data_IF_498571560679
#
_entry.id   IF_498571560679
#
_cell.length_a   1.000
_cell.length_b   1.000
_cell.length_c   1.000
_cell.angle_alpha   90.00
_cell.angle_beta   90.00
_cell.angle_gamma   90.00
#
_symmetry.space_group_name_H-M   'P 1'
#
loop_
_entity.id
_entity.type
_entity.pdbx_description
1 polymer ?
#
# COMPACT_ATOMS: atom_id res chain seq x y z
N UNK A 1 -5.61 -5.73 -40.34
CA UNK A 1 -5.73 -6.53 -38.85
C UNK A 1 -4.72 -6.68 -37.91
N UNK A 2 -3.12 -6.64 -38.22
CA UNK A 2 -2.17 -6.77 -37.69
C UNK A 2 -1.75 -4.99 -37.15
N UNK A 3 -2.29 -4.31 -37.77
CA UNK A 3 -2.17 -2.44 -36.96
C UNK A 3 -3.27 -2.66 -35.80
N UNK A 4 -4.23 -3.38 -36.16
CA UNK A 4 -5.21 -3.42 -35.29
C UNK A 4 -5.20 -3.97 -33.46
N UNK A 5 -4.36 -4.93 -33.89
CA UNK A 5 -3.73 -5.81 -32.67
C UNK A 5 -2.43 -5.19 -31.92
N UNK A 6 -1.44 -4.64 -32.91
CA UNK A 6 -0.84 -3.85 -32.37
C UNK A 6 -1.05 -2.59 -31.83
N UNK A 7 -1.82 -2.02 -31.84
CA UNK A 7 -2.21 -0.82 -31.85
C UNK A 7 -3.47 -1.20 -30.41
N UNK A 8 -4.24 -2.73 -30.05
CA UNK A 8 -5.33 -2.51 -29.02
C UNK A 8 -4.45 -3.96 -28.07
N UNK A 9 -3.23 -3.93 -28.57
CA UNK A 9 -1.97 -4.42 -27.61
C UNK A 9 -0.67 -3.26 -26.81
N UNK A 10 -0.99 -2.03 -27.55
CA UNK A 10 -0.18 -1.00 -27.01
C UNK A 10 -0.95 -0.23 -25.88
N UNK A 11 -2.45 -0.24 -26.62
CA UNK A 11 -3.10 0.57 -25.68
C UNK A 11 -3.64 -0.18 -23.92
N UNK A 12 -3.46 -1.79 -24.45
CA UNK A 12 -3.23 -2.49 -23.77
C UNK A 12 -2.54 -2.25 -22.06
N UNK A 13 -1.14 -2.37 -23.36
CA UNK A 13 -0.11 -2.27 -21.89
C UNK A 13 0.32 -0.96 -21.55
N UNK A 14 -0.42 0.59 -22.18
CA UNK A 14 -0.70 1.78 -21.81
C UNK A 14 -1.58 1.67 -20.43
N UNK A 15 -1.89 1.05 -20.31
CA UNK A 15 -3.26 1.30 -19.26
C UNK A 15 -3.03 0.14 -18.36
N UNK A 16 -1.80 -0.66 -18.53
CA UNK A 16 -1.12 -1.69 -17.75
C UNK A 16 -0.07 -1.22 -16.49
N UNK A 17 -0.02 0.01 -16.82
CA UNK A 17 1.28 1.33 -16.15
C UNK A 17 0.56 1.83 -15.21
N UNK A 18 -0.82 2.16 -14.89
CA UNK A 18 -1.17 3.30 -14.25
C UNK A 18 -1.25 2.91 -12.95
N UNK A 19 -1.01 3.09 -11.54
CA UNK A 19 -1.39 2.43 -10.30
C UNK A 19 -2.69 2.74 -10.31
N UNK A 20 -3.15 1.42 -9.24
CA UNK A 20 -4.81 1.61 -9.44
C UNK A 20 -5.34 2.46 -8.50
N UNK A 21 -6.61 3.30 -8.95
CA UNK A 21 -6.85 4.27 -7.86
C UNK A 21 -7.21 3.79 -6.18
N UNK A 22 -7.55 2.50 -6.46
CA UNK A 22 -7.93 2.14 -5.15
C UNK A 22 -6.82 1.72 -3.96
N UNK A 23 -5.68 1.97 -4.66
CA UNK A 23 -4.01 2.68 -3.72
C UNK A 23 -4.49 3.84 -3.59
N UNK A 24 -4.53 5.01 -4.49
CA UNK A 24 -4.08 6.65 -4.15
C UNK A 24 -5.28 7.02 -3.41
N UNK A 25 -6.59 6.61 -3.71
CA UNK A 25 -7.62 7.15 -3.30
C UNK A 25 -8.70 6.05 -2.78
N UNK A 26 -8.23 5.25 -1.88
CA UNK A 26 -9.51 4.18 -1.92
C UNK A 26 -10.69 4.93 -0.75
N UNK A 27 -11.78 4.07 -1.26
CA UNK A 27 -13.08 5.36 -0.25
C UNK A 27 -13.11 3.81 0.96
N UNK A 28 -12.14 2.79 0.87
CA UNK A 28 -12.39 1.63 2.10
C UNK A 28 -10.96 1.00 2.20
N UNK A 29 -10.37 1.02 3.70
CA UNK A 29 -9.52 0.55 4.28
C UNK A 29 -9.18 -0.34 4.73
N UNK A 30 -9.02 -1.78 4.70
CA UNK A 30 -8.66 -2.97 5.64
C UNK A 30 -7.28 -2.82 6.21
N UNK A 31 -7.08 -2.90 7.61
CA UNK A 31 -5.64 -3.42 8.56
C UNK A 31 -5.59 -5.09 8.87
N UNK A 32 -5.18 -5.41 7.66
CA UNK A 32 -4.71 -7.34 8.32
C UNK A 32 -3.53 -7.07 9.41
N UNK A 33 -4.34 -8.00 10.13
CA UNK A 33 -2.94 -7.93 11.51
C UNK A 33 -3.26 -6.42 11.97
N UNK A 34 -4.38 -6.21 12.49
CA UNK A 34 -4.09 -4.72 13.05
C UNK A 34 -4.08 -5.16 14.65
N UNK A 35 -3.83 -4.33 15.18
CA UNK A 35 -3.50 -4.76 16.74
C UNK A 35 -3.35 -3.02 17.62
N UNK A 36 -4.23 -3.18 19.03
CA UNK A 36 -4.04 -2.45 20.00
C UNK A 36 -2.85 -1.88 20.17
N UNK A 37 -1.74 -2.84 20.17
CA UNK A 37 -0.20 -2.38 20.62
C UNK A 37 0.29 -1.51 19.73
N UNK A 38 0.52 -0.09 19.82
CA UNK A 38 1.36 0.55 18.64
C UNK A 38 2.84 0.87 18.36
N UNK A 39 3.24 -0.05 18.62
CA UNK A 39 4.57 -0.73 18.54
C UNK A 39 4.89 -1.86 17.17
N UNK A 40 3.75 -2.27 17.38
CA UNK A 40 3.56 -3.38 16.48
C UNK A 40 3.26 -2.85 14.53
N UNK A 41 3.45 -3.36 13.74
CA UNK A 41 3.64 -2.77 12.64
C UNK A 41 1.87 -2.19 12.09
N UNK A 42 1.02 -3.26 12.57
CA UNK A 42 -0.39 -2.96 12.42
C UNK A 42 -0.72 -2.42 13.47
N UNK A 43 -0.62 -2.36 14.57
CA UNK A 43 -1.23 -1.58 15.61
C UNK A 43 -0.83 0.73 14.95
N UNK A 44 0.53 0.24 14.80
CA UNK A 44 1.25 1.49 13.99
C UNK A 44 0.46 2.17 12.80
N UNK A 45 0.61 1.31 12.01
CA UNK A 45 -0.42 1.55 10.95
C UNK A 45 -1.96 2.13 10.72
N UNK A 46 -2.48 1.32 11.50
CA UNK A 46 -4.02 1.61 12.13
C UNK A 46 -4.06 2.93 13.04
N UNK A 47 -3.09 3.47 13.92
CA UNK A 47 -3.63 4.65 14.49
C UNK A 47 -2.74 5.92 13.71
N UNK A 48 -2.02 5.82 12.53
CA UNK A 48 -1.43 6.52 11.81
C UNK A 48 -2.46 6.88 10.84
N UNK A 49 -3.25 5.48 10.26
CA UNK A 49 -4.26 5.61 9.14
C UNK A 49 -5.42 6.47 9.79
N UNK A 50 -6.34 6.19 11.22
CA UNK A 50 -7.41 7.04 12.37
C UNK A 50 -6.76 8.81 11.85
N UNK A 51 -5.26 8.36 12.64
CA UNK A 51 -4.67 9.93 12.39
C UNK A 51 -5.11 11.51 11.43
N UNK A 52 -5.12 10.45 10.32
CA UNK A 52 -4.63 10.92 9.11
C UNK A 52 -5.81 11.39 8.83
N UNK A 53 -7.04 11.81 9.22
CA UNK A 53 -8.22 11.84 8.91
C UNK A 53 -8.99 11.40 7.56
N UNK A 54 -8.30 10.29 7.32
CA UNK A 54 -9.15 9.62 6.51
C UNK A 54 -10.56 9.44 6.23
N UNK A 55 -11.07 9.95 5.17
CA UNK A 55 -12.47 10.17 4.63
C UNK A 55 -13.18 8.79 4.92
N UNK A 56 -12.75 7.68 4.22
CA UNK A 56 -13.38 6.57 3.81
C UNK A 56 -13.83 5.69 4.82
N UNK A 57 -14.04 4.46 4.82
CA UNK A 57 -14.73 3.63 6.00
C UNK A 57 -13.12 2.68 6.21
N UNK A 58 -13.09 2.49 7.50
CA UNK A 58 -11.83 1.42 8.09
C UNK A 58 -12.42 0.47 8.42
N UNK A 59 -11.56 -0.60 8.27
CA UNK A 59 -11.76 -1.79 8.59
C UNK A 59 -10.65 -2.72 9.38
N UNK A 60 -10.81 -3.59 10.16
CA UNK A 60 -9.43 -3.98 11.09
C UNK A 60 -9.40 -5.70 10.50
N UNK A 61 -8.54 -6.25 10.60
CA UNK A 61 -8.88 -8.14 10.68
C UNK A 61 -7.97 -8.68 11.83
N UNK A 62 -8.13 -9.07 12.77
CA UNK A 62 -7.38 -9.66 14.03
C UNK A 62 -8.03 -10.99 14.30
N UNK A 63 -7.77 -12.21 14.44
CA UNK A 63 -8.82 -13.27 14.63
C UNK A 63 -9.08 -13.15 16.02
N UNK A 64 -8.13 -12.51 17.05
CA UNK A 64 -7.94 -12.63 18.68
C UNK A 64 -8.97 -11.41 19.21
N UNK A 65 -9.46 -10.49 18.16
CA UNK A 65 -10.10 -8.58 18.96
C UNK A 65 -11.40 -8.72 18.65
N UNK A 66 -12.39 -8.49 18.96
CA UNK A 66 -13.48 -7.99 18.53
C UNK A 66 -13.64 -6.52 17.93
N UNK A 67 -12.54 -5.90 19.01
CA UNK A 67 -12.40 -3.90 18.13
C UNK A 67 -10.90 -3.54 18.72
N UNK A 68 -10.60 -3.22 17.69
CA UNK A 68 -9.15 -2.44 17.90
C UNK A 68 -9.01 -0.77 17.47
N UNK A 69 -8.67 -0.32 18.80
CA UNK A 69 -8.31 1.05 18.58
C UNK A 69 -9.99 1.79 18.43
N UNK A 70 -10.52 1.40 18.85
CA UNK A 70 -11.87 2.03 18.79
C UNK A 70 -12.53 1.25 17.41
N UNK A 71 -12.22 0.76 16.65
CA UNK A 71 -12.47 0.04 15.64
C UNK A 71 -13.27 -1.23 15.55
N UNK A 72 -14.80 -1.76 14.73
CA UNK A 72 -14.86 -2.88 14.95
C UNK A 72 -13.32 -4.00 13.81
N UNK A 73 -13.42 -4.80 14.62
CA UNK A 73 -12.33 -6.03 14.34
C UNK A 73 -13.54 -7.37 13.64
N UNK A 74 -12.91 -7.85 12.67
CA UNK A 74 -13.34 -9.06 12.18
C UNK A 74 -11.92 -10.04 12.59
N UNK A 75 -13.53 -11.10 12.78
CA UNK A 75 -12.14 -12.48 12.92
C UNK A 75 -11.28 -12.91 11.54
N UNK A 76 -12.20 -12.83 10.08
CA UNK A 76 -11.39 -13.39 9.34
C UNK A 76 -11.81 -12.31 7.90
N UNK A 77 -10.98 -12.33 6.59
CA UNK A 77 -11.43 -11.58 5.57
C UNK A 77 -12.07 -11.79 4.68
N UNK A 78 -13.12 -12.99 5.28
CA UNK A 78 -14.15 -13.93 4.53
C UNK A 78 -15.39 -12.81 4.89
N UNK A 79 -14.98 -12.43 6.61
CA UNK A 79 -16.27 -11.80 7.01
C UNK A 79 -16.74 -10.13 6.79
N UNK A 80 -15.09 -9.98 5.99
CA UNK A 80 -15.65 -8.06 5.43
C UNK A 80 -16.22 -8.17 4.32
N UNK A 81 -16.79 -6.59 4.10
CA UNK A 81 -17.00 -6.46 2.98
C UNK A 81 -16.62 -6.07 1.81
N UNK A 82 -16.81 -5.17 0.72
CA UNK A 82 -16.07 -4.87 -0.69
C UNK A 82 -15.02 -3.80 0.03
N UNK A 83 -14.16 -4.17 -0.44
CA UNK A 83 -12.72 -2.78 0.12
C UNK A 83 -11.87 -2.76 -0.71
N UNK A 84 -11.66 -1.29 -0.83
CA UNK A 84 -10.78 -0.69 -2.12
C UNK A 84 -8.86 -1.50 -1.91
N UNK A 85 -8.53 -1.13 -0.88
CA UNK A 85 -7.23 -1.11 -0.31
C UNK A 85 -7.47 -1.75 0.84
N UNK A 86 -6.07 -2.70 0.98
CA UNK A 86 -5.61 -3.35 2.32
C UNK A 86 -3.80 -3.50 2.63
N UNK A 87 -4.08 -3.37 3.78
CA UNK A 87 -2.49 -2.90 4.42
C UNK A 87 -2.65 -4.34 4.95
N UNK A 88 -1.39 -4.64 4.79
CA UNK A 88 -1.24 -6.38 5.37
C UNK A 88 -0.46 -6.27 5.85
N UNK A 89 -0.19 -6.97 7.70
CA UNK A 89 1.02 -6.95 8.46
C UNK A 89 0.80 -8.08 9.46
N UNK A 90 0.73 -9.26 8.53
CA UNK A 90 1.24 -10.66 9.00
C UNK A 90 2.11 -11.55 8.11
N UNK A 91 2.18 -12.34 9.07
CA UNK A 91 3.79 -13.39 8.67
C UNK A 91 3.41 -13.64 7.32
N UNK A 92 4.31 -13.33 6.39
CA UNK A 92 4.40 -14.03 4.89
C UNK A 92 4.12 -14.86 4.06
N UNK A 93 3.79 -16.38 5.51
CA UNK A 93 3.31 -17.83 4.58
C UNK A 93 1.63 -17.37 4.66
N UNK A 94 1.07 -16.26 5.07
CA UNK A 94 -0.04 -16.17 5.42
C UNK A 94 -0.90 -15.11 4.19
N UNK A 95 -0.01 -14.01 3.51
CA UNK A 95 -0.22 -13.18 2.42
C UNK A 95 -0.81 -13.93 1.39
N UNK A 96 -0.14 -14.77 0.92
CA UNK A 96 -0.91 -14.97 -0.40
C UNK A 96 -2.07 -15.54 -0.46
N UNK A 97 -2.49 -16.32 0.40
CA UNK A 97 -4.12 -16.81 0.85
C UNK A 97 -5.04 -15.51 1.31
N UNK A 98 -4.37 -14.62 1.70
CA UNK A 98 -5.26 -13.03 2.43
C UNK A 98 -5.43 -12.78 0.93
N UNK A 99 -4.36 -12.70 0.37
CA UNK A 99 -4.30 -11.78 -0.78
C UNK A 99 -5.58 -11.92 -1.89
N UNK A 100 -5.60 -13.54 -1.97
CA UNK A 100 -6.33 -13.97 -2.76
C UNK A 100 -7.97 -13.75 -2.67
N UNK A 101 -8.17 -13.84 -1.42
CA UNK A 101 -9.60 -13.62 -1.00
C UNK A 101 -9.67 -11.96 -1.13
N UNK A 102 -9.21 -11.22 -0.84
CA UNK A 102 -9.19 -10.24 -0.74
C UNK A 102 -9.30 -9.62 -2.24
N UNK A 103 -8.80 -9.56 -2.95
CA UNK A 103 -8.50 -9.52 -4.50
C UNK A 103 -10.01 -10.00 -5.03
N UNK A 104 -10.25 -11.35 -5.02
CA UNK A 104 -11.45 -12.34 -5.61
C UNK A 104 -12.34 -12.22 -5.36
N UNK A 105 -12.53 -12.11 -3.43
CA UNK A 105 -14.09 -12.08 -2.95
C UNK A 105 -14.67 -10.54 -2.62
N UNK A 106 -13.87 -9.46 -2.22
CA UNK A 106 -13.48 -8.53 -1.59
C UNK A 106 -13.78 -7.53 -2.69
N UNK A 107 -12.74 -7.54 -4.12
CA UNK A 107 -12.74 -6.83 -4.68
C UNK A 107 -11.33 -5.56 -4.84
N UNK A 108 -10.41 -5.96 -3.50
CA UNK A 108 -9.20 -5.57 -3.38
C UNK A 108 -8.92 -5.04 -4.52
N UNK A 109 -8.57 -4.22 -4.63
CA UNK A 109 -7.20 -3.29 -6.05
C UNK A 109 -5.86 -2.95 -5.17
N UNK A 110 -5.69 -1.87 -4.10
CA UNK A 110 -5.08 -1.65 -3.38
C UNK A 110 -4.09 -2.55 -2.63
N UNK A 111 -3.36 -2.55 -2.63
CA UNK A 111 -2.46 -3.24 -1.86
C UNK A 111 -1.19 -2.68 -1.10
N UNK A 112 -1.01 -2.78 0.30
CA UNK A 112 0.32 -2.50 1.07
C UNK A 112 0.63 -3.69 2.08
N UNK A 113 2.04 -4.23 1.02
CA UNK A 113 2.66 -5.26 2.54
C UNK A 113 3.43 -5.26 3.12
N UNK A 114 3.17 -4.46 4.57
CA UNK A 114 4.54 -4.15 5.83
C UNK A 114 5.38 -5.37 5.80
N UNK A 115 4.46 -6.40 6.18
CA UNK A 115 5.69 -7.77 6.32
C UNK A 115 6.92 -8.10 5.37
N UNK A 116 7.88 -8.49 6.90
CA UNK A 116 8.66 -9.07 5.55
C UNK A 116 9.15 -10.45 6.18
N UNK A 117 10.09 -11.00 4.94
CA UNK A 117 9.77 -12.47 5.08
C UNK A 117 9.89 -13.31 4.08
N UNK A 118 9.77 -12.09 2.57
CA UNK A 118 9.68 -12.55 1.46
C UNK A 118 10.79 -12.95 0.46
N UNK A 119 10.89 -12.60 -0.57
CA UNK A 119 12.33 -12.48 -1.47
C UNK A 119 13.62 -12.41 -0.79
N UNK A 120 13.42 -10.75 0.18
CA UNK A 120 14.48 -11.01 0.60
C UNK A 120 15.22 -12.12 1.77
N UNK A 121 14.55 -12.71 2.23
CA UNK A 121 14.88 -13.66 3.10
C UNK A 121 14.75 -15.07 2.54
N UNK A 122 14.42 -15.89 1.45
CA UNK A 122 14.76 -16.97 0.83
C UNK A 122 13.52 -17.51 -0.09
N UNK A 123 14.09 -18.57 -1.09
CA UNK A 123 13.48 -19.16 -2.27
C UNK A 123 11.57 -19.28 -1.67
N UNK A 124 11.34 -19.56 -0.54
CA UNK A 124 10.10 -19.70 -0.13
C UNK A 124 9.35 -18.49 0.02
N UNK A 125 9.99 -17.70 0.74
CA UNK A 125 9.17 -16.27 0.55
C UNK A 125 9.18 -15.32 -0.91
N UNK A 126 10.24 -15.82 -1.85
CA UNK A 126 10.48 -14.85 -3.05
C UNK A 126 8.88 -15.88 -3.60
N UNK A 127 8.72 -17.28 -3.42
CA UNK A 127 7.24 -17.71 -4.29
C UNK A 127 6.51 -17.26 -3.54
N UNK A 128 6.27 -16.85 -2.18
CA UNK A 128 5.06 -15.87 -1.90
C UNK A 128 4.36 -14.68 -2.39
N UNK A 129 6.06 -14.28 -2.50
CA UNK A 129 5.68 -12.86 -3.72
C UNK A 129 5.48 -13.10 -5.35
N UNK A 130 5.86 -13.87 -5.81
CA UNK A 130 5.33 -14.84 -6.94
C UNK A 130 3.89 -14.36 -7.27
N UNK A 131 3.20 -15.40 -6.08
CA UNK A 131 1.81 -15.65 -6.22
C UNK A 131 0.92 -14.27 -5.69
N UNK A 132 1.60 -13.42 -5.07
CA UNK A 132 0.98 -12.03 -4.66
C UNK A 132 0.91 -11.36 -6.08
N UNK A 133 2.12 -11.17 -6.53
CA UNK A 133 2.16 -10.23 -7.63
C UNK A 133 1.25 -10.78 -8.87
N UNK A 134 1.16 -12.83 -9.14
CA UNK A 134 0.27 -12.82 -10.08
C UNK A 134 -1.05 -12.74 -9.94
N UNK A 135 -1.44 -12.69 -8.62
CA UNK A 135 -3.38 -12.58 -8.15
C UNK A 135 -3.28 -10.90 -8.25
N UNK A 136 -2.61 -9.88 -7.97
CA UNK A 136 -2.80 -8.65 -8.01
C UNK A 136 -3.02 -8.33 -9.42
N UNK A 137 -1.86 -8.62 -10.11
CA UNK A 137 -2.39 -8.85 -11.67
C UNK A 137 -3.36 -9.10 -12.42
N UNK A 138 -3.75 -10.07 -11.87
CA UNK A 138 -5.23 -10.53 -12.69
C UNK A 138 -6.27 -9.99 -12.14
N UNK A 139 -6.49 -9.22 -11.43
CA UNK A 139 -7.25 -7.81 -11.21
C UNK A 139 -7.05 -6.54 -11.25
N UNK A 140 -6.21 -6.36 -12.22
CA UNK A 140 -5.41 -4.89 -12.42
C UNK A 140 -5.30 -3.79 -11.22
N UNK A 141 -4.91 -4.64 -10.07
CA UNK A 141 -4.17 -4.03 -8.72
C UNK A 141 -2.92 -3.60 -8.47
N UNK A 142 -2.84 -2.80 -7.66
CA UNK A 142 -1.21 -2.61 -7.83
C UNK A 142 -0.68 -2.68 -6.05
N UNK A 143 0.13 -3.22 -5.85
CA UNK A 143 0.80 -3.84 -5.02
C UNK A 143 2.06 -2.69 -4.19
N UNK A 144 2.02 -2.15 -3.40
CA UNK A 144 3.96 -1.45 -2.77
C UNK A 144 4.29 -2.60 -1.75
N UNK A 145 5.02 -2.86 -1.45
CA UNK A 145 6.09 -3.53 -0.85
C UNK A 145 6.19 -5.05 -1.62
N UNK A 146 6.57 -6.32 -1.13
CA UNK A 146 6.79 -6.17 0.71
C UNK A 146 7.70 -5.48 1.48
N UNK A 147 7.93 -5.96 2.46
CA UNK A 147 8.91 -5.27 3.42
C UNK A 147 9.26 -3.97 3.06
N UNK A 148 8.20 -2.95 3.06
CA UNK A 148 7.71 -1.96 3.25
C UNK A 148 7.41 -1.20 4.22
N UNK A 149 7.62 0.47 4.37
CA UNK A 149 7.26 1.12 5.62
C UNK A 149 5.63 1.53 5.24
N UNK A 150 5.95 1.41 4.24
CA UNK A 150 3.88 2.10 3.53
C UNK A 150 4.08 3.07 2.63
N UNK A 151 2.92 3.53 2.31
CA UNK A 151 2.88 4.81 1.23
C UNK A 151 1.89 6.00 2.59
N UNK A 152 1.77 6.93 1.83
CA UNK A 152 1.18 8.11 2.48
C UNK A 152 1.29 8.82 1.42
N UNK A 153 -0.04 9.71 0.95
CA UNK A 153 -0.11 10.71 0.44
C UNK A 153 -1.59 11.72 1.11
N UNK A 154 -2.03 12.41 0.66
CA UNK A 154 -3.08 13.77 1.42
C UNK A 154 -4.57 13.03 0.99
N UNK A 155 -4.73 11.66 0.61
CA UNK A 155 -5.61 10.95 1.06
C UNK A 155 -5.83 10.02 2.33
N UNK A 156 -4.94 9.69 2.47
CA UNK A 156 -4.18 8.99 3.75
C UNK A 156 -2.97 8.44 4.29
N UNK A 157 -2.89 8.20 5.45
CA UNK A 157 -1.34 7.56 5.86
C UNK A 157 -1.42 5.58 5.84
N UNK A 158 -1.02 5.52 5.10
CA UNK A 158 -1.07 3.71 5.13
C UNK A 158 0.54 3.37 5.56
N UNK A 159 1.11 4.44 6.24
CA UNK A 159 2.44 3.83 6.96
C UNK A 159 2.50 3.59 8.45
N UNK A 160 3.73 2.72 9.10
CA UNK A 160 3.89 2.63 9.80
C UNK A 160 4.50 3.00 10.42
N UNK A 161 5.59 3.32 10.02
CA UNK A 161 6.72 4.89 10.98
C UNK A 161 6.27 6.09 10.72
N UNK A 162 6.97 6.46 11.63
CA UNK A 162 7.19 7.58 12.19
C UNK A 162 8.49 8.93 12.20
N UNK A 163 8.15 9.98 12.02
CA UNK A 163 6.94 10.68 12.28
C UNK A 163 6.41 11.01 10.53
N UNK A 164 5.24 10.71 11.14
CA UNK A 164 4.05 11.51 10.03
C UNK A 164 4.32 12.64 9.87
N UNK A 165 4.29 13.72 8.83
CA UNK A 165 5.00 14.70 7.82
C UNK A 165 3.63 15.51 7.78
N UNK A 166 3.64 16.70 7.85
CA UNK A 166 2.26 17.79 7.49
C UNK A 166 2.39 17.55 6.16
N UNK A 167 1.82 17.21 5.20
CA UNK A 167 1.48 16.96 3.34
C UNK A 167 0.93 18.22 3.05
N UNK A 168 1.33 18.78 1.54
CA UNK A 168 1.59 20.15 1.19
C UNK A 168 1.46 19.70 -0.33
N UNK A 169 0.11 20.02 -1.12
CA UNK A 169 0.59 20.23 -2.70
C UNK A 169 1.83 20.30 -3.52
N UNK A 170 2.39 21.42 -2.42
CA UNK A 170 3.76 21.62 -3.58
C UNK A 170 4.72 21.30 -2.70
N UNK A 171 4.86 20.42 -1.77
CA UNK A 171 5.83 19.74 -1.09
C UNK A 171 6.49 18.87 -1.97
N UNK A 172 7.64 18.15 -1.83
CA UNK A 172 8.35 17.16 -2.47
C UNK A 172 7.60 15.75 -2.12
N UNK A 173 7.78 15.01 -3.85
CA UNK A 173 7.67 13.53 -3.16
C UNK A 173 8.24 12.66 -2.77
N UNK A 174 8.79 11.74 -2.31
CA UNK A 174 9.60 10.95 -1.87
C UNK A 174 9.43 9.36 -2.36
N UNK A 175 10.31 9.24 -2.82
CA UNK A 175 10.28 7.34 -3.22
C UNK A 175 11.84 6.60 -2.82
N UNK A 176 11.41 6.26 -1.83
CA UNK A 176 12.67 4.95 -1.49
C UNK A 176 12.03 3.48 -1.21
N UNK A 177 13.64 2.95 -2.10
CA UNK A 177 13.46 0.83 -1.59
C UNK A 177 13.32 0.95 0.23
N UNK A 178 14.16 1.61 0.61
CA UNK A 178 14.12 1.30 2.08
C UNK A 178 13.32 2.27 2.76
N UNK A 179 13.09 1.34 4.10
CA UNK A 179 12.40 1.84 4.89
C UNK A 179 13.05 2.67 5.91
N UNK A 180 14.34 2.54 6.13
CA UNK A 180 14.96 3.04 6.94
C UNK A 180 15.49 4.28 6.51
N UNK A 181 15.96 4.60 5.24
CA UNK A 181 15.69 5.85 4.70
C UNK A 181 14.58 6.83 4.60
N UNK A 182 13.46 6.08 4.07
CA UNK A 182 12.45 7.04 4.41
C UNK A 182 11.94 7.72 5.99
N UNK A 183 12.57 6.83 7.34
CA UNK A 183 12.88 7.77 8.40
C UNK A 183 13.25 8.58 8.49
N UNK A 184 14.87 8.26 7.97
CA UNK A 184 15.66 9.44 8.05
C UNK A 184 15.28 10.47 7.66
N UNK A 185 15.19 10.23 6.39
CA UNK A 185 14.75 11.96 5.45
C UNK A 185 13.15 12.66 6.21
N UNK A 186 12.44 12.03 6.40
CA UNK A 186 11.31 12.68 6.77
C UNK A 186 11.61 13.06 8.24
N UNK A 187 12.30 12.60 9.12
CA UNK A 187 12.42 13.69 10.36
C UNK A 187 14.13 14.63 10.09
N UNK A 188 15.21 14.25 9.40
CA UNK A 188 15.50 15.86 8.78
C UNK A 188 14.98 16.63 8.23
N UNK A 189 14.10 16.05 7.14
CA UNK A 189 13.57 17.21 6.38
C UNK A 189 12.41 18.18 7.35
N UNK A 190 11.16 16.93 8.12
CA UNK A 190 10.32 18.01 8.78
C UNK A 190 11.07 18.83 9.68
N UNK A 191 12.13 18.48 10.63
CA UNK A 191 13.06 19.35 11.40
C UNK A 191 13.81 20.82 10.74
N UNK A 192 14.18 20.36 9.08
CA UNK A 192 14.29 21.71 8.32
C UNK A 192 13.36 22.50 7.59
N UNK A 193 11.91 22.12 7.89
CA UNK A 193 10.87 22.83 7.37
C UNK A 193 10.79 22.37 6.12
N UNK A 194 11.18 21.17 5.67
CA UNK A 194 10.70 20.36 4.16
C UNK A 194 9.37 19.75 4.44
N UNK A 195 8.41 20.33 3.31
CA UNK A 195 7.07 19.17 3.50
C UNK A 195 7.02 18.73 2.27
N UNK A 196 6.28 17.34 2.31
CA UNK A 196 5.82 16.36 1.45
C UNK A 196 4.45 16.58 0.84
N UNK A 197 4.03 16.05 -0.55
CA UNK A 197 3.22 15.50 -1.16
C UNK A 197 2.91 14.43 -1.04
N UNK A 198 3.53 13.43 -1.45
CA UNK A 198 3.41 12.06 -0.94
C UNK A 198 4.76 11.27 0.07
N UNK A 199 5.02 10.22 -0.12
CA UNK A 199 6.29 9.48 0.65
C UNK A 199 5.65 8.32 0.20
N UNK A 200 6.65 7.85 -0.46
CA UNK A 200 6.50 6.16 -1.16
C UNK A 200 7.67 5.30 -0.94
N UNK A 201 7.47 4.20 0.13
CA UNK A 201 8.33 3.16 0.73
C UNK A 201 8.19 2.08 0.24
N UNK A 202 8.54 1.58 -0.79
CA UNK A 202 8.42 0.63 -1.69
C UNK A 202 8.98 -1.11 -1.54
N UNK A 203 10.07 -1.15 -0.70
CA UNK A 203 10.47 -2.05 -0.38
C UNK A 203 10.99 -2.90 -0.97
N UNK A 204 10.52 -4.40 -1.30
CA UNK A 204 11.02 -5.06 -2.04
C UNK A 204 10.87 -4.95 -3.93
N UNK A 205 10.11 -4.14 -4.08
CA UNK A 205 9.06 -3.41 -5.51
C UNK A 205 9.31 -4.58 -6.00
N UNK A 206 8.29 -5.34 -5.46
CA UNK A 206 7.73 -7.03 -6.18
C UNK A 206 6.59 -6.43 -7.16
N UNK A 207 5.88 -5.54 -7.55
CA UNK A 207 5.21 -4.98 -8.75
C UNK A 207 5.33 -3.34 -8.80
N UNK A 208 4.83 -2.81 -8.21
CA UNK A 208 5.26 -1.39 -8.34
C UNK A 208 6.81 -0.83 -7.13
N UNK A 209 7.57 -0.49 -8.42
CA UNK A 209 8.90 0.44 -8.08
C UNK A 209 9.38 1.74 -7.97
N UNK A 210 10.36 1.52 -8.11
CA UNK A 210 10.69 3.39 -8.21
C UNK A 210 10.44 4.52 -9.20
N UNK A 211 10.48 3.14 -10.09
CA UNK A 211 9.93 3.62 -11.72
C UNK A 211 8.81 3.84 -12.03
N UNK A 212 8.07 2.92 -11.80
CA UNK A 212 6.74 3.22 -11.78
C UNK A 212 5.95 3.96 -11.21
N UNK A 213 6.08 4.41 -9.98
CA UNK A 213 5.96 5.95 -9.05
C UNK A 213 6.75 7.04 -9.81
N UNK A 214 7.60 6.89 -10.43
CA UNK A 214 7.91 8.20 -11.07
C UNK A 214 7.68 8.70 -12.33
N UNK A 215 7.25 7.04 -13.17
CA UNK A 215 6.01 7.25 -14.41
C UNK A 215 4.41 7.73 -14.31
N UNK A 216 4.09 7.48 -12.89
CA UNK A 216 3.26 7.78 -12.47
C UNK A 216 2.91 9.47 -11.96
N UNK A 217 3.95 10.05 -11.13
CA UNK A 217 4.40 11.46 -10.84
C UNK A 217 4.36 12.21 -12.13
N UNK A 218 5.13 11.74 -13.28
CA UNK A 218 5.64 12.72 -14.35
C UNK A 218 3.63 12.69 -15.06
N UNK A 219 3.23 11.84 -15.48
CA UNK A 219 1.69 11.62 -16.09
C UNK A 219 1.16 12.83 -15.35
N UNK A 220 0.49 12.72 -14.13
CA UNK A 220 -0.14 13.53 -13.16
C UNK A 220 0.46 14.48 -12.56
N UNK A 221 1.91 15.16 -13.13
CA UNK A 221 1.99 16.54 -13.04
C UNK A 221 1.32 17.66 -13.63
N UNK A 222 0.95 18.68 -12.45
CA UNK A 222 0.18 19.23 -12.99
C UNK A 222 1.09 20.56 -12.28
N UNK A 223 1.36 21.80 -12.96
CA UNK A 223 2.68 22.75 -13.05
C UNK A 223 1.61 23.98 -11.90
N UNK A 224 0.07 23.94 -12.58
CA UNK A 224 -0.32 25.13 -11.51
C UNK A 224 -0.58 24.38 -10.08
N UNK A 225 -0.49 23.18 -9.75
CA UNK A 225 -0.34 23.17 -7.87
C UNK A 225 1.04 22.63 -7.99
#
# INVERSE_FOLDING_TARGET
EFLYYLFTSIENQIFQNMIAQELLNPKSIVVVGASGDTHKPGGSVLKNLINSNFKGEIYTVNPKETEVQGIKCFAKVDDLPQVDCAIIAIAAKYCPATVNTLAFEKGTKGFIIVSAGFGEENEQGAEFERQIVETVNKVGGSLIGPNCTGFLNRNYCGAFDAPIPTLDPHGVDFITGSGATAVFIKEYGITNGLTFNSVWAVGNSAQVGIEDVLEHLDETFDPET
#
